data_IF_989949911705
#
_entry.id   IF_989949911705
#
_cell.length_a   1.000
_cell.length_b   1.000
_cell.length_c   1.000
_cell.angle_alpha   90.00
_cell.angle_beta   90.00
_cell.angle_gamma   90.00
#
_symmetry.space_group_name_H-M   'P 1'
#
loop_
_entity.id
_entity.type
_entity.pdbx_description
1 polymer ?
#
# COMPACT_ATOMS: atom_id res chain seq x y z
N UNK A 1 9.30 -0.41 19.54
CA UNK A 1 8.69 0.72 18.46
C UNK A 1 7.61 1.19 18.99
N UNK A 2 7.24 2.37 19.14
CA UNK A 2 5.70 3.33 19.82
C UNK A 2 4.95 2.30 18.45
N UNK A 3 3.62 1.61 18.72
CA UNK A 3 2.34 1.74 17.56
C UNK A 3 2.44 2.98 16.59
N UNK A 4 2.15 3.01 15.78
CA UNK A 4 1.58 4.45 14.80
C UNK A 4 0.34 5.17 15.32
N UNK A 5 -0.62 4.28 16.25
CA UNK A 5 -1.74 5.09 16.54
C UNK A 5 -1.35 6.04 17.67
N UNK A 6 -0.18 5.24 18.53
CA UNK A 6 0.64 5.81 19.66
C UNK A 6 1.28 6.87 19.36
N UNK A 7 1.98 6.40 18.49
CA UNK A 7 3.06 7.65 18.12
C UNK A 7 2.63 8.95 17.83
N UNK A 8 1.39 8.75 16.86
CA UNK A 8 0.69 9.55 16.15
C UNK A 8 -0.02 10.48 17.43
N UNK A 9 -0.76 9.81 18.48
CA UNK A 9 -1.25 10.61 20.23
C UNK A 9 -0.50 11.54 20.44
N UNK A 10 0.98 10.93 20.40
CA UNK A 10 2.33 11.63 20.89
C UNK A 10 2.59 13.17 20.11
N UNK A 11 2.70 12.53 18.80
CA UNK A 11 2.84 13.77 17.57
C UNK A 11 1.60 15.21 18.20
N UNK A 12 0.61 14.60 18.12
CA UNK A 12 -0.57 15.83 18.63
C UNK A 12 -0.61 16.72 19.69
N UNK A 13 0.00 15.97 20.88
CA UNK A 13 0.37 16.67 21.86
C UNK A 13 1.22 17.22 21.94
N UNK A 14 2.62 17.03 21.52
CA UNK A 14 3.47 17.76 21.39
C UNK A 14 2.72 18.87 20.04
N UNK A 15 2.14 19.07 19.28
CA UNK A 15 2.05 19.98 18.06
C UNK A 15 0.97 21.17 19.19
N UNK A 16 0.15 20.14 20.06
CA UNK A 16 -0.79 21.35 20.84
C UNK A 16 -0.01 21.88 21.90
N UNK A 17 0.95 21.44 22.53
CA UNK A 17 1.99 21.88 23.22
C UNK A 17 2.69 23.24 22.38
N UNK A 18 3.67 22.80 21.27
CA UNK A 18 4.08 23.84 20.75
C UNK A 18 3.36 25.29 20.50
N UNK A 19 1.87 24.76 20.16
CA UNK A 19 1.20 25.90 19.76
C UNK A 19 0.69 26.65 20.72
N UNK A 20 0.77 25.79 21.89
CA UNK A 20 0.55 26.79 23.28
C UNK A 20 1.70 27.66 23.59
N UNK A 21 2.53 27.11 23.37
CA UNK A 21 4.14 27.91 23.71
C UNK A 21 4.54 29.24 22.72
N UNK A 22 3.82 29.09 21.68
CA UNK A 22 3.81 30.13 20.32
C UNK A 22 2.99 30.85 20.84
N UNK A 23 1.92 30.88 20.87
CA UNK A 23 0.65 31.76 21.78
C UNK A 23 0.66 32.36 22.88
N UNK A 24 1.94 31.83 23.73
CA UNK A 24 2.17 32.55 25.20
C UNK A 24 3.64 33.66 24.80
N UNK A 25 4.00 33.63 23.60
CA UNK A 25 5.21 34.10 23.46
C UNK A 25 4.61 35.42 22.82
N UNK A 26 3.51 35.11 21.36
CA UNK A 26 3.36 35.91 20.93
C UNK A 26 2.22 36.94 22.00
N UNK A 27 1.58 36.60 22.73
CA UNK A 27 0.37 37.11 23.89
C UNK A 27 1.48 38.25 24.19
N UNK A 28 2.60 38.10 24.43
CA UNK A 28 3.45 38.77 25.63
C UNK A 28 4.56 40.04 24.80
N UNK A 29 4.55 39.55 23.24
CA UNK A 29 5.20 40.25 22.51
C UNK A 29 6.39 41.04 23.49
N UNK A 30 6.92 41.90 23.28
CA UNK A 30 8.31 42.66 23.61
C UNK A 30 8.41 42.68 25.43
N UNK A 31 7.82 41.85 26.07
CA UNK A 31 7.23 41.54 27.34
C UNK A 31 7.58 40.16 27.35
N UNK A 32 7.92 39.35 26.53
CA UNK A 32 8.01 37.94 26.73
C UNK A 32 9.34 37.50 27.67
N UNK A 33 9.22 36.60 28.12
CA UNK A 33 10.48 36.19 29.51
C UNK A 33 11.59 35.30 28.42
N UNK A 34 12.92 35.21 29.02
CA UNK A 34 13.50 34.39 28.78
C UNK A 34 13.04 32.92 28.71
N UNK A 35 12.43 32.41 29.94
CA UNK A 35 11.70 31.44 30.36
C UNK A 35 10.73 31.56 29.02
N UNK A 36 9.76 32.40 28.10
CA UNK A 36 8.84 31.63 27.25
C UNK A 36 9.60 30.71 26.21
N UNK A 37 10.38 31.64 25.70
CA UNK A 37 11.46 31.53 25.07
C UNK A 37 12.26 29.97 24.77
N UNK A 38 12.45 30.03 26.85
CA UNK A 38 12.85 28.89 26.61
C UNK A 38 11.72 27.30 26.51
N UNK A 39 10.84 28.17 26.70
CA UNK A 39 9.63 26.70 26.98
C UNK A 39 8.94 26.73 25.51
N UNK A 40 9.40 27.48 24.49
CA UNK A 40 8.60 27.59 22.99
C UNK A 40 9.86 26.59 22.63
N UNK A 41 11.37 26.68 22.62
CA UNK A 41 12.58 25.94 21.76
C UNK A 41 12.18 24.81 22.71
N UNK A 42 11.63 24.42 23.70
CA UNK A 42 11.72 23.08 24.21
C UNK A 42 9.85 22.62 23.71
N UNK A 43 9.41 22.62 23.36
CA UNK A 43 8.18 22.44 22.75
C UNK A 43 8.57 22.18 21.46
N UNK A 44 9.06 23.29 20.99
CA UNK A 44 9.64 23.11 19.29
C UNK A 44 10.80 21.80 19.24
N UNK A 45 11.37 21.40 20.01
CA UNK A 45 12.36 19.83 20.20
C UNK A 45 11.48 18.91 20.58
N UNK A 46 10.22 19.06 21.23
CA UNK A 46 9.43 17.55 21.87
C UNK A 46 8.98 17.92 19.96
N UNK A 47 8.20 18.49 19.65
CA UNK A 47 7.59 18.56 18.24
C UNK A 47 8.00 17.82 17.17
N UNK A 48 9.33 17.88 17.03
CA UNK A 48 10.49 17.55 16.06
C UNK A 48 10.42 15.91 15.99
N UNK A 49 11.00 15.96 17.67
CA UNK A 49 11.63 14.93 17.88
C UNK A 49 10.16 13.63 17.71
N UNK A 50 8.93 14.30 18.30
CA UNK A 50 7.44 13.08 18.02
C UNK A 50 6.92 13.00 16.43
N UNK A 51 7.25 13.61 15.55
CA UNK A 51 7.25 13.85 14.31
C UNK A 51 8.11 12.86 13.56
N UNK A 52 9.19 12.36 14.07
CA UNK A 52 10.22 11.93 13.72
C UNK A 52 9.59 9.97 14.09
N UNK A 53 9.61 10.49 15.19
CA UNK A 53 9.05 9.45 15.69
C UNK A 53 8.09 8.29 15.00
N UNK A 54 6.71 9.40 15.09
CA UNK A 54 5.31 9.30 14.06
C UNK A 54 5.58 8.83 12.66
N UNK A 55 6.40 9.52 12.39
CA UNK A 55 6.81 9.21 10.19
C UNK A 55 7.37 7.65 10.67
N UNK A 56 8.11 7.28 11.74
CA UNK A 56 9.51 6.09 11.79
C UNK A 56 7.70 4.92 12.05
N UNK A 57 7.33 5.29 12.49
CA UNK A 57 5.81 4.08 13.16
C UNK A 57 4.87 4.23 11.50
N UNK A 58 5.02 5.29 11.42
CA UNK A 58 4.02 5.58 10.09
C UNK A 58 4.72 4.14 9.30
N UNK A 59 5.82 4.14 8.73
CA UNK A 59 6.60 3.52 7.61
C UNK A 59 6.29 2.27 8.19
N UNK A 60 6.61 1.79 9.11
CA UNK A 60 6.48 0.55 9.54
C UNK A 60 5.54 -0.01 9.25
N UNK A 61 4.57 0.08 9.70
CA UNK A 61 2.78 -0.02 9.54
C UNK A 61 2.41 -0.33 8.49
N UNK A 62 2.83 1.14 7.30
CA UNK A 62 2.51 0.88 6.18
C UNK A 62 3.10 -0.31 5.62
N UNK A 63 4.18 -0.68 5.69
CA UNK A 63 5.22 -1.77 5.08
C UNK A 63 4.86 -3.44 5.52
N UNK A 64 4.59 -3.33 6.71
CA UNK A 64 3.38 -4.74 7.43
C UNK A 64 2.53 -5.35 7.00
N UNK A 65 1.56 -3.58 6.69
CA UNK A 65 0.19 -4.11 6.15
C UNK A 65 0.64 -4.26 4.54
N UNK A 66 1.50 -3.72 3.95
CA UNK A 66 1.83 -3.99 2.73
C UNK A 66 2.01 -5.88 2.40
N UNK A 67 2.99 -6.03 3.24
CA UNK A 67 3.55 -7.67 3.41
C UNK A 67 2.37 -8.57 3.47
N UNK A 68 1.45 -8.14 4.55
CA UNK A 68 0.43 -8.77 4.81
C UNK A 68 -0.62 -9.35 3.77
N UNK A 69 -0.55 -8.32 3.03
CA UNK A 69 -1.72 -7.97 2.23
C UNK A 69 -1.10 -9.12 0.82
N UNK A 70 0.40 -8.94 0.34
CA UNK A 70 0.79 -9.74 -0.43
C UNK A 70 0.94 -10.95 -0.40
N UNK A 71 1.31 -11.61 1.35
CA UNK A 71 0.83 -12.76 1.70
C UNK A 71 -0.55 -13.79 1.35
N UNK A 72 -1.73 -12.61 1.83
CA UNK A 72 -3.07 -13.21 1.69
C UNK A 72 -3.08 -13.44 0.24
N UNK A 73 -2.99 -12.41 -0.92
CA UNK A 73 -2.71 -12.78 -2.35
C UNK A 73 -1.86 -13.74 -2.75
N UNK A 74 -1.17 -13.75 -2.25
CA UNK A 74 -0.14 -15.37 -2.30
C UNK A 74 -0.96 -16.53 -2.07
N UNK A 75 -1.28 -16.42 -0.91
CA UNK A 75 -2.32 -17.91 -0.11
C UNK A 75 -3.33 -18.36 -1.14
N UNK A 76 -4.10 -17.40 -1.55
CA UNK A 76 -5.25 -17.23 -2.50
C UNK A 76 -5.20 -17.03 -3.61
N UNK A 77 -4.34 -17.14 -4.68
CA UNK A 77 -3.94 -17.10 -5.70
C UNK A 77 -2.95 -18.34 -6.00
N UNK A 78 -2.17 -18.89 -5.54
CA UNK A 78 -1.42 -20.25 -5.90
C UNK A 78 -2.27 -21.74 -6.10
N UNK A 79 -3.34 -21.77 -5.08
CA UNK A 79 -4.54 -22.64 -5.29
C UNK A 79 -5.24 -22.59 -6.60
N UNK A 80 -5.83 -21.21 -7.01
CA UNK A 80 -6.52 -21.25 -8.37
C UNK A 80 -5.69 -21.30 -9.37
N UNK A 81 -4.52 -20.92 -9.01
CA UNK A 81 -3.23 -21.21 -10.15
C UNK A 81 -3.35 -22.25 -10.69
N UNK A 82 -2.89 -23.19 -9.39
CA UNK A 82 -2.36 -24.58 -9.38
C UNK A 82 -4.01 -24.99 -10.50
N UNK A 83 -5.30 -25.05 -9.54
CA UNK A 83 -6.41 -25.97 -10.14
C UNK A 83 -6.60 -25.30 -11.69
N UNK A 84 -6.31 -24.13 -12.10
CA UNK A 84 -6.11 -23.57 -13.73
C UNK A 84 -5.29 -24.55 -14.08
N UNK A 85 -4.26 -24.95 -13.84
CA UNK A 85 -3.08 -25.55 -14.56
C UNK A 85 -3.91 -26.74 -14.83
N UNK A 86 -4.10 -27.68 -13.70
CA UNK A 86 -4.63 -28.77 -13.92
C UNK A 86 -5.53 -29.27 -14.17
N UNK A 87 -6.53 -28.21 -14.54
CA UNK A 87 -7.57 -28.35 -15.40
C UNK A 87 -7.00 -28.22 -17.26
N UNK A 88 -5.85 -27.61 -17.57
CA UNK A 88 -5.81 -27.11 -19.00
C UNK A 88 -5.13 -28.08 -18.97
N UNK A 89 -3.92 -28.90 -18.41
CA UNK A 89 -3.87 -30.58 -18.42
C UNK A 89 -4.82 -31.10 -18.65
N UNK A 90 -5.73 -31.67 -17.97
CA UNK A 90 -6.80 -32.51 -17.94
C UNK A 90 -7.27 -32.66 -19.47
N UNK A 91 -7.72 -30.74 -19.46
CA UNK A 91 -8.43 -30.87 -20.40
C UNK A 91 -7.50 -31.28 -22.36
N UNK A 92 -6.24 -30.71 -22.46
CA UNK A 92 -5.24 -31.14 -23.60
C UNK A 92 -4.80 -32.83 -23.48
N UNK A 93 -5.17 -33.71 -21.96
CA UNK A 93 -5.19 -35.24 -22.28
C UNK A 93 -6.39 -35.77 -23.31
N UNK A 94 -7.78 -34.81 -22.72
CA UNK A 94 -8.72 -35.19 -23.21
C UNK A 94 -9.19 -35.15 -24.53
N UNK A 95 -8.37 -34.31 -25.32
CA UNK A 95 -8.12 -33.93 -26.52
C UNK A 95 -9.77 -32.92 -26.82
N UNK A 96 -10.44 -31.80 -25.50
CA UNK A 96 -11.17 -31.10 -25.30
C UNK A 96 -10.21 -29.96 -25.36
N UNK A 97 -9.97 -29.39 -26.06
CA UNK A 97 -8.93 -28.09 -26.09
C UNK A 97 -10.46 -26.92 -25.89
N UNK A 98 -11.05 -26.96 -24.70
CA UNK A 98 -11.57 -25.77 -24.14
C UNK A 98 -10.68 -25.16 -23.87
N UNK A 99 -10.61 -23.25 -24.24
CA UNK A 99 -10.58 -22.06 -23.95
C UNK A 99 -10.19 -21.98 -22.06
N UNK A 100 -8.78 -21.96 -21.81
CA UNK A 100 -8.64 -21.77 -20.15
C UNK A 100 -9.79 -21.11 -19.76
N UNK A 101 -9.92 -19.76 -20.53
CA UNK A 101 -11.24 -19.06 -19.28
C UNK A 101 -12.65 -19.66 -19.17
N UNK A 102 -12.82 -21.00 -20.15
CA UNK A 102 -14.31 -21.48 -20.04
C UNK A 102 -14.56 -22.31 -19.16
N UNK A 103 -12.56 -23.00 -18.80
CA UNK A 103 -12.83 -23.70 -17.39
C UNK A 103 -12.77 -22.88 -16.25
N UNK A 104 -12.05 -22.23 -16.01
CA UNK A 104 -11.92 -21.49 -14.79
C UNK A 104 -13.34 -20.47 -14.60
N UNK A 105 -14.20 -20.33 -15.79
CA UNK A 105 -15.77 -19.97 -15.45
C UNK A 105 -16.43 -20.89 -14.86
N UNK A 106 -16.63 -22.26 -15.17
CA UNK A 106 -17.04 -23.46 -14.76
C UNK A 106 -16.63 -23.61 -13.41
N UNK A 107 -15.18 -23.83 -12.98
CA UNK A 107 -14.72 -23.86 -11.49
C UNK A 107 -15.20 -22.93 -10.85
N UNK A 108 -15.06 -21.73 -10.99
CA UNK A 108 -15.43 -20.51 -9.55
C UNK A 108 -17.11 -20.72 -9.43
N UNK A 109 -17.85 -21.66 -10.18
CA UNK A 109 -19.22 -21.92 -9.78
C UNK A 109 -20.25 -20.66 -10.11
N UNK A 110 -19.67 -19.49 -10.44
CA UNK A 110 -20.58 -17.73 -10.20
C UNK A 110 -19.45 -17.19 -11.50
N UNK A 111 -20.37 -16.58 -12.29
CA UNK A 111 -19.62 -15.62 -13.24
C UNK A 111 -18.62 -14.84 -12.50
N UNK A 112 -17.23 -15.00 -13.23
CA UNK A 112 -16.47 -13.71 -12.60
C UNK A 112 -17.01 -13.08 -13.15
N UNK A 113 -16.77 -11.72 -12.06
CA UNK A 113 -17.16 -10.02 -12.41
C UNK A 113 -16.62 -10.13 -13.81
N UNK A 114 -17.50 -9.23 -15.04
CA UNK A 114 -17.37 -8.88 -16.28
C UNK A 114 -16.01 -7.84 -16.38
N UNK A 115 -14.90 -8.40 -16.16
CA UNK A 115 -14.08 -7.14 -16.43
C UNK A 115 -14.33 -7.08 -17.56
N UNK A 116 -14.68 -5.89 -18.24
CA UNK A 116 -14.94 -5.50 -19.27
C UNK A 116 -13.19 -4.73 -19.10
N UNK A 117 -12.02 -5.16 -19.39
CA UNK A 117 -10.79 -4.77 -19.28
C UNK A 117 -10.95 -4.21 -20.57
N UNK A 118 -11.37 -3.18 -20.51
CA UNK A 118 -11.04 -2.20 -21.82
C UNK A 118 -9.69 -2.66 -22.21
N UNK A 119 -9.16 -3.71 -22.84
CA UNK A 119 -7.92 -4.01 -22.97
C UNK A 119 -6.75 -3.05 -23.65
N UNK A 120 -5.83 -2.14 -23.42
CA UNK A 120 -5.10 -1.16 -23.58
C UNK A 120 -4.18 -1.74 -24.91
N UNK A 121 -4.36 -3.26 -24.96
CA UNK A 121 -4.00 -3.11 -26.51
C UNK A 121 -4.82 -3.12 -27.70
N UNK A 122 -4.02 -2.10 -28.42
CA UNK A 122 -4.87 -1.48 -29.77
C UNK A 122 -5.36 -3.16 -30.27
N UNK A 123 -6.41 -3.29 -30.96
CA UNK A 123 -6.65 -4.29 -31.80
C UNK A 123 -6.01 -4.02 -32.85
N UNK A 124 -4.99 -4.81 -33.06
CA UNK A 124 -3.96 -4.83 -34.43
C UNK A 124 -2.52 -5.11 -34.09
N UNK A 125 -2.40 -5.09 -33.10
CA UNK A 125 -1.02 -6.27 -32.77
C UNK A 125 -1.10 -7.99 -32.70
N UNK A 126 -0.71 -8.05 -33.80
CA UNK A 126 -0.82 -9.42 -33.47
C UNK A 126 -0.27 -10.22 -32.53
N UNK A 127 -0.38 -11.42 -31.73
CA UNK A 127 0.06 -12.16 -30.49
C UNK A 127 1.58 -12.24 -30.30
N UNK A 128 2.26 -12.22 -31.49
CA UNK A 128 3.66 -12.18 -31.56
C UNK A 128 4.23 -10.58 -31.26
N UNK A 129 3.49 -9.99 -31.51
CA UNK A 129 4.48 -8.51 -31.56
C UNK A 129 4.54 -8.11 -30.05
N UNK A 130 3.08 -8.72 -29.18
CA UNK A 130 3.23 -8.34 -28.08
C UNK A 130 4.46 -9.09 -27.18
N UNK A 131 4.86 -10.71 -27.79
CA UNK A 131 5.55 -11.43 -26.94
C UNK A 131 6.79 -11.06 -27.22
N UNK A 132 7.54 -10.52 -28.21
CA UNK A 132 8.62 -10.04 -28.58
C UNK A 132 8.77 -8.40 -27.69
N UNK A 133 8.04 -7.95 -27.67
CA UNK A 133 8.25 -6.53 -26.49
C UNK A 133 8.37 -6.55 -24.87
N UNK A 134 7.44 -7.96 -24.64
CA UNK A 134 7.56 -7.99 -23.23
C UNK A 134 9.10 -8.89 -22.84
N UNK A 135 10.26 -10.08 -23.73
CA UNK A 135 11.04 -10.02 -23.99
C UNK A 135 11.98 -8.74 -24.09
N UNK A 136 11.82 -7.94 -24.90
CA UNK A 136 12.73 -6.41 -24.77
C UNK A 136 12.86 -5.93 -23.60
N UNK A 137 11.49 -5.56 -22.96
CA UNK A 137 11.58 -4.79 -21.51
C UNK A 137 12.11 -5.84 -20.38
N UNK A 138 12.61 -6.73 -20.11
CA UNK A 138 12.96 -8.20 -19.41
C UNK A 138 14.68 -8.36 -19.50
N UNK A 139 15.39 -7.37 -20.44
CA UNK A 139 16.64 -6.72 -20.37
C UNK A 139 16.86 -5.05 -20.37
#
# INVERSE_FOLDING_TARGET
>A
MPNYKSASATLTKAEAALASAIERVEAAGESASQNDYQVLAKAEAAASAAWEDCEQARRAYWRERALELEQKLHETALPILAEIRLCAINAWQQGELDNPLKVCQRMLGKGLPDVSIKSPVPQGLERSELIEKAEEMLW
#
